data_IF_447140513000
#
_entry.id   IF_447140513000
#
_cell.length_a   1.000
_cell.length_b   1.000
_cell.length_c   1.000
_cell.angle_alpha   90.00
_cell.angle_beta   90.00
_cell.angle_gamma   90.00
#
_symmetry.space_group_name_H-M   'P 1'
#
loop_
_entity.id
_entity.type
_entity.pdbx_description
1 polymer ?
#
# COMPACT_ATOMS: atom_id res chain seq x y z
N UNK A 1 5.46 -11.99 20.21
CA UNK A 1 4.52 -11.19 19.38
C UNK A 1 5.37 -10.40 18.36
N UNK A 2 6.72 -10.42 18.32
CA UNK A 2 7.39 -9.74 17.65
C UNK A 2 7.59 -9.57 15.71
N UNK A 3 7.05 -10.90 15.73
CA UNK A 3 6.97 -11.39 14.15
C UNK A 3 5.72 -10.10 13.33
N UNK A 4 4.69 -9.77 14.10
CA UNK A 4 3.05 -9.60 13.81
C UNK A 4 3.15 -8.26 12.88
N UNK A 5 3.99 -7.46 13.48
CA UNK A 5 4.24 -5.46 13.34
C UNK A 5 4.93 -5.83 11.63
N UNK A 6 6.11 -6.26 12.05
CA UNK A 6 7.01 -6.29 10.42
C UNK A 6 6.27 -6.98 9.45
N UNK A 7 5.51 -7.64 9.63
CA UNK A 7 4.61 -8.80 8.81
C UNK A 7 3.60 -7.63 7.88
N UNK A 8 3.03 -7.05 8.65
CA UNK A 8 2.08 -6.06 8.63
C UNK A 8 2.90 -4.70 7.54
N UNK A 9 4.00 -4.31 7.96
CA UNK A 9 4.41 -3.28 7.31
C UNK A 9 5.22 -3.96 6.14
N UNK A 10 5.72 -5.25 5.93
CA UNK A 10 5.68 -5.45 4.54
C UNK A 10 4.47 -6.07 3.52
N UNK A 11 3.47 -5.84 4.15
CA UNK A 11 2.32 -6.24 3.52
C UNK A 11 1.65 -5.18 2.86
N UNK A 12 1.65 -3.75 3.73
CA UNK A 12 1.39 -2.62 3.51
C UNK A 12 2.38 -2.16 2.56
N UNK A 13 3.45 -2.74 2.12
CA UNK A 13 4.38 -1.69 1.45
C UNK A 13 3.97 -2.70 -0.07
N UNK A 14 4.04 -3.84 0.12
CA UNK A 14 3.68 -4.59 -0.88
C UNK A 14 2.39 -4.33 -1.41
N UNK A 15 1.42 -4.33 -0.85
CA UNK A 15 -0.15 -3.84 -1.60
C UNK A 15 0.40 -2.08 -2.04
N UNK A 16 1.30 -1.40 -1.64
CA UNK A 16 0.82 -0.04 -2.59
C UNK A 16 2.25 -0.33 -3.39
N UNK A 17 3.08 -0.82 -3.42
CA UNK A 17 4.36 -1.19 -4.56
C UNK A 17 3.25 -1.75 -5.80
N UNK A 18 2.06 -2.82 -5.36
CA UNK A 18 1.29 -3.74 -6.32
C UNK A 18 0.61 -2.85 -6.74
N UNK A 19 -0.25 -1.74 -6.23
CA UNK A 19 -1.33 -0.61 -6.90
C UNK A 19 -0.55 -0.05 -7.59
N UNK A 20 0.93 0.77 -7.58
CA UNK A 20 1.85 1.76 -8.74
C UNK A 20 1.59 0.53 -9.83
N UNK A 21 2.45 -1.00 -10.06
CA UNK A 21 2.44 -2.17 -10.62
C UNK A 21 1.41 -1.95 -11.92
N UNK A 22 0.49 -2.54 -10.86
CA UNK A 22 -1.35 -2.44 -11.53
C UNK A 22 -1.53 -1.47 -12.36
N UNK A 23 -1.43 -0.24 -11.72
CA UNK A 23 -1.52 1.39 -12.80
C UNK A 23 -1.00 1.12 -14.03
N UNK A 24 0.54 0.81 -13.89
CA UNK A 24 1.17 1.00 -15.35
C UNK A 24 0.90 -0.29 -15.94
N UNK A 25 0.69 -1.48 -15.38
CA UNK A 25 0.30 -2.83 -16.44
C UNK A 25 -0.83 -2.47 -17.06
N UNK A 26 -1.93 -1.80 -16.27
CA UNK A 26 -3.10 -1.38 -16.85
C UNK A 26 -3.08 -0.34 -18.16
N UNK A 27 -2.35 0.55 -17.67
CA UNK A 27 -2.29 1.18 -18.81
C UNK A 27 -1.55 1.22 -20.08
N UNK A 28 -0.43 -0.05 -19.90
CA UNK A 28 0.34 -0.15 -21.26
C UNK A 28 -0.11 -1.15 -21.90
N UNK A 29 -1.42 -2.30 -21.07
CA UNK A 29 -2.07 -3.33 -22.02
C UNK A 29 -2.82 -2.40 -21.96
N UNK A 30 -3.88 -1.62 -21.98
CA UNK A 30 -4.38 -0.53 -23.02
C UNK A 30 -4.07 -0.11 -24.04
N UNK A 31 -2.78 0.25 -23.99
CA UNK A 31 -2.17 1.08 -25.29
C UNK A 31 -1.90 0.43 -25.86
N UNK A 32 -1.60 -0.71 -25.90
CA UNK A 32 -1.05 -1.97 -26.54
C UNK A 32 -2.47 -2.42 -27.51
N UNK A 33 -3.62 -2.85 -27.13
CA UNK A 33 -5.03 -2.61 -27.13
C UNK A 33 -5.28 -1.61 -27.74
N UNK A 34 -5.62 -0.26 -27.60
CA UNK A 34 -5.77 0.47 -28.52
C UNK A 34 -4.90 1.51 -29.59
N UNK A 35 -3.73 0.45 -30.14
CA UNK A 35 -2.20 0.86 -30.94
C UNK A 35 -2.96 1.18 -32.45
N UNK A 36 -4.58 0.78 -32.96
CA UNK A 36 -5.10 0.97 -33.64
C UNK A 36 -5.44 2.20 -33.69
N UNK A 37 -6.18 3.17 -32.53
CA UNK A 37 -6.25 4.06 -32.60
C UNK A 37 -5.45 4.97 -31.58
N UNK A 38 -4.42 5.96 -31.81
CA UNK A 38 -3.69 6.68 -31.10
C UNK A 38 -4.66 7.84 -31.18
N UNK A 39 -5.36 7.76 -29.65
CA UNK A 39 -6.12 8.92 -29.14
C UNK A 39 -6.33 8.90 -27.50
N UNK A 40 -6.38 10.09 -26.69
CA UNK A 40 -6.25 9.54 -25.34
C UNK A 40 -7.10 8.88 -24.74
N UNK A 41 -6.53 8.37 -24.07
CA UNK A 41 -7.30 7.17 -23.03
C UNK A 41 -9.40 7.25 -22.36
N UNK A 42 -9.69 6.60 -23.10
CA UNK A 42 -11.01 6.75 -22.84
C UNK A 42 -11.18 6.78 -21.65
N UNK A 43 -12.09 7.83 -21.01
CA UNK A 43 -12.50 8.41 -20.08
C UNK A 43 -12.52 7.22 -18.80
N UNK A 44 -13.14 6.28 -19.15
CA UNK A 44 -13.61 5.32 -18.20
C UNK A 44 -12.20 4.15 -17.69
N UNK A 45 -11.12 4.17 -18.73
CA UNK A 45 -9.92 3.48 -18.12
C UNK A 45 -8.90 5.14 -17.33
N UNK A 46 -8.99 5.83 -17.75
CA UNK A 46 -8.25 7.11 -16.57
C UNK A 46 -9.10 6.66 -15.47
N UNK A 47 -10.17 6.82 -15.36
CA UNK A 47 -11.16 6.71 -14.31
C UNK A 47 -10.29 5.34 -13.33
N UNK A 48 -10.59 4.08 -13.89
CA UNK A 48 -10.41 2.83 -12.91
C UNK A 48 -8.95 2.80 -12.86
N UNK A 49 -7.64 3.27 -13.75
CA UNK A 49 -6.29 3.22 -13.67
C UNK A 49 -5.99 4.28 -12.53
N UNK A 50 -6.90 5.55 -12.17
CA UNK A 50 -6.37 6.69 -10.64
C UNK A 50 -7.60 6.04 -9.83
N UNK A 51 -8.60 5.10 -9.68
CA UNK A 51 -9.35 4.72 -8.67
C UNK A 51 -8.05 3.80 -7.72
N UNK A 52 -7.77 2.80 -8.84
CA UNK A 52 -6.98 1.41 -8.19
C UNK A 52 -5.81 2.19 -7.45
N UNK A 53 -4.91 3.70 -8.00
CA UNK A 53 -4.18 4.21 -7.35
C UNK A 53 -4.58 5.03 -6.09
N UNK A 54 -5.34 5.78 -6.11
CA UNK A 54 -6.41 6.36 -5.09
C UNK A 54 -6.70 5.39 -3.79
N UNK A 55 -7.18 4.05 -4.44
CA UNK A 55 -7.51 2.91 -3.19
C UNK A 55 -6.41 2.04 -2.77
N UNK A 56 -5.41 1.93 -3.15
CA UNK A 56 -4.17 0.54 -2.74
C UNK A 56 -3.05 1.56 -2.17
N UNK A 57 -2.61 2.60 -2.75
CA UNK A 57 -1.59 3.56 -1.79
C UNK A 57 -2.26 4.43 -0.52
N UNK A 58 -3.48 5.08 -0.16
CA UNK A 58 -3.61 5.10 1.42
C UNK A 58 -3.95 3.91 1.85
N UNK A 59 -4.46 2.88 1.79
CA UNK A 59 -4.40 1.64 2.01
C UNK A 59 -3.30 1.07 2.25
N UNK A 60 -2.33 1.10 1.66
CA UNK A 60 -0.91 0.45 2.16
C UNK A 60 -0.52 1.30 3.09
N UNK A 61 -0.54 2.68 3.19
CA UNK A 61 0.53 3.71 3.75
C UNK A 61 -0.51 3.27 5.33
N UNK A 62 -1.94 3.18 5.23
CA UNK A 62 -2.74 3.60 6.48
C UNK A 62 -2.21 2.11 7.18
N UNK A 63 -1.95 0.89 6.58
CA UNK A 63 -1.29 -0.11 6.96
C UNK A 63 0.06 0.00 7.69
N UNK A 64 1.02 0.59 6.63
CA UNK A 64 2.32 0.84 7.05
C UNK A 64 2.19 1.71 8.65
N UNK A 65 1.82 3.23 8.40
CA UNK A 65 1.44 3.53 9.66
C UNK A 65 1.10 2.95 10.88
N UNK A 66 -0.24 2.03 11.01
CA UNK A 66 -0.75 1.20 11.72
C UNK A 66 0.34 0.29 12.88
N UNK A 67 1.04 -0.40 11.77
CA UNK A 67 2.19 -1.22 12.16
C UNK A 67 3.09 -0.16 12.91
N UNK A 68 3.56 0.93 12.63
CA UNK A 68 4.36 1.84 13.58
C UNK A 68 4.01 1.90 14.80
N UNK A 69 2.55 2.30 14.67
CA UNK A 69 1.80 2.60 15.84
C UNK A 69 2.04 1.59 17.09
N UNK A 70 1.72 0.20 16.56
CA UNK A 70 1.77 -0.90 17.05
C UNK A 70 3.01 -1.43 18.07
N UNK A 71 3.99 -1.12 17.02
CA UNK A 71 5.00 -1.67 17.07
C UNK A 71 6.05 -0.52 18.26
N UNK A 72 5.69 0.98 18.25
CA UNK A 72 5.65 1.79 19.95
C UNK A 72 4.95 1.53 20.56
N UNK A 73 3.56 0.80 20.70
CA UNK A 73 2.84 0.89 22.18
C UNK A 73 3.68 -0.44 22.62
N UNK A 74 4.08 -1.75 21.80
CA UNK A 74 4.73 -2.83 22.31
C UNK A 74 5.78 -2.36 22.76
N UNK A 75 6.84 -1.15 22.15
CA UNK A 75 8.01 -1.07 23.46
C UNK A 75 7.80 -0.13 24.37
N UNK A 76 6.56 0.63 24.60
CA UNK A 76 6.57 1.45 25.69
C UNK A 76 5.61 0.64 26.81
N UNK A 77 5.06 -0.61 25.77
CA UNK A 77 4.79 -1.66 27.05
C UNK A 77 5.34 -2.19 27.73
N UNK A 78 6.41 -2.73 26.97
CA UNK A 78 7.82 -3.64 27.64
C UNK A 78 8.88 -2.13 28.59
N UNK A 79 8.81 -1.10 28.54
CA UNK A 79 9.74 -0.53 28.81
C UNK A 79 8.71 -0.69 30.64
N UNK A 80 7.13 -0.11 30.32
CA UNK A 80 6.92 -0.01 31.48
C UNK A 80 6.80 -1.04 32.57
N UNK A 81 6.56 -2.62 31.77
CA UNK A 81 6.40 -3.79 32.35
C UNK A 81 8.22 -3.64 33.13
N UNK A 82 9.27 -3.59 32.60
CA UNK A 82 10.94 -3.76 32.81
C UNK A 82 10.94 -2.95 34.13
N UNK A 83 10.33 -1.45 34.30
CA UNK A 83 10.62 -0.71 35.10
C UNK A 83 9.52 -0.88 36.85
N UNK A 84 8.70 -1.86 36.76
CA UNK A 84 8.07 -2.30 37.45
C UNK A 84 8.81 -2.73 38.71
N UNK A 85 9.15 -3.60 37.74
CA UNK A 85 10.10 -4.52 39.21
C UNK A 85 11.78 -4.55 39.37
N UNK A 86 12.19 -3.46 38.98
CA UNK A 86 13.10 -2.12 39.69
C UNK A 86 12.72 -1.42 41.04
#
# INVERSE_FOLDING_TARGET
MRGKSRILAIVGLVIALSGYVFNEIFMLAYGWISSHQPGPYPHSVAILAGTIWLVLIPLGAMLFFLSIVVEIQNRYRREKTDGIWD
#
